data_IF_057374099628
#
_entry.id   IF_057374099628
#
_cell.length_a   1.000
_cell.length_b   1.000
_cell.length_c   1.000
_cell.angle_alpha   90.00
_cell.angle_beta   90.00
_cell.angle_gamma   90.00
#
_symmetry.space_group_name_H-M   'P 1'
#
loop_
_entity.id
_entity.type
_entity.pdbx_description
1 polymer ?
#
# COMPACT_ATOMS: atom_id res chain seq x y z
N UNK A 1 9.49 -9.69 20.24
CA UNK A 1 8.17 -9.34 20.02
C UNK A 1 7.87 -9.32 18.12
N UNK A 2 6.80 -9.96 18.29
CA UNK A 2 6.03 -10.32 16.96
C UNK A 2 6.18 -9.00 16.24
N UNK A 3 6.92 -9.57 14.74
CA UNK A 3 6.77 -8.29 13.53
C UNK A 3 5.66 -8.46 13.25
N UNK A 4 5.00 -7.06 12.86
CA UNK A 4 4.30 -6.52 12.43
C UNK A 4 4.22 -6.81 10.77
N UNK A 5 2.80 -6.96 10.09
CA UNK A 5 2.40 -7.41 8.89
C UNK A 5 2.93 -6.86 7.85
N UNK A 6 3.63 -5.58 7.93
CA UNK A 6 4.23 -4.74 7.07
C UNK A 6 5.95 -5.71 6.90
N UNK A 7 6.15 -5.82 7.92
CA UNK A 7 7.71 -6.61 8.21
C UNK A 7 7.53 -7.81 8.01
N UNK A 8 6.87 -8.59 8.39
CA UNK A 8 6.69 -10.09 7.78
C UNK A 8 6.56 -10.28 6.02
N UNK A 9 5.75 -9.33 5.38
CA UNK A 9 5.47 -9.01 3.63
C UNK A 9 7.44 -9.01 3.12
N UNK A 10 7.91 -7.66 3.90
CA UNK A 10 9.04 -7.21 3.56
C UNK A 10 10.18 -9.18 3.88
N UNK A 11 10.46 -9.57 4.97
CA UNK A 11 10.83 -10.93 5.06
C UNK A 11 10.41 -12.22 3.99
N UNK A 12 9.14 -11.82 3.86
CA UNK A 12 8.97 -12.95 2.61
C UNK A 12 9.46 -12.63 1.30
N UNK A 13 9.47 -11.19 0.93
CA UNK A 13 9.83 -10.81 -0.39
C UNK A 13 11.22 -11.10 -0.26
N UNK A 14 12.36 -10.85 0.93
CA UNK A 14 13.59 -10.84 1.33
C UNK A 14 14.07 -12.63 0.34
N UNK A 15 13.31 -13.58 1.45
CA UNK A 15 13.70 -14.75 1.02
C UNK A 15 13.04 -15.13 -0.44
N UNK A 16 11.81 -14.57 -0.58
CA UNK A 16 11.66 -15.05 -2.52
C UNK A 16 12.61 -14.48 -2.96
N UNK A 17 13.03 -13.26 -3.00
CA UNK A 17 13.88 -13.06 -3.80
C UNK A 17 15.34 -13.01 -3.99
N UNK A 18 15.86 -14.32 -2.63
CA UNK A 18 17.07 -15.29 -3.04
C UNK A 18 16.53 -16.54 -3.63
N UNK A 19 15.61 -16.67 -3.63
CA UNK A 19 15.06 -18.03 -4.47
C UNK A 19 14.72 -17.68 -6.15
N UNK A 20 14.77 -16.47 -6.31
CA UNK A 20 15.08 -16.01 -8.19
C UNK A 20 13.73 -15.18 -8.20
N UNK A 21 12.47 -15.62 -7.56
CA UNK A 21 10.87 -14.99 -7.36
C UNK A 21 11.31 -13.59 -6.97
N UNK A 22 10.62 -12.60 -7.98
CA UNK A 22 9.99 -11.00 -7.99
C UNK A 22 8.50 -11.16 -7.79
N UNK A 23 8.34 -9.82 -6.86
CA UNK A 23 6.82 -9.08 -7.36
C UNK A 23 7.06 -8.16 -8.04
N UNK A 24 6.07 -8.71 -8.92
CA UNK A 24 5.18 -7.62 -9.95
C UNK A 24 4.20 -6.82 -9.77
N UNK A 25 3.96 -5.35 -10.11
CA UNK A 25 2.91 -4.71 -10.03
C UNK A 25 2.45 -3.97 -11.16
N UNK A 26 0.97 -3.87 -10.80
CA UNK A 26 0.61 -2.44 -11.89
C UNK A 26 -0.32 -1.55 -11.41
N UNK A 27 0.00 -0.61 -11.47
CA UNK A 27 -1.37 0.32 -10.49
C UNK A 27 -2.82 -0.02 -11.45
N UNK A 28 -3.81 0.85 -10.55
CA UNK A 28 -4.99 0.39 -11.13
C UNK A 28 -6.47 1.45 -10.49
N UNK A 29 -7.38 2.51 -10.49
CA UNK A 29 -8.29 3.46 -9.98
C UNK A 29 -8.10 2.75 -8.58
N UNK A 30 -8.17 1.73 -8.43
CA UNK A 30 -8.97 1.79 -6.74
C UNK A 30 -7.58 0.86 -6.00
N UNK A 31 -6.43 1.00 -6.45
CA UNK A 31 -5.27 0.46 -6.12
C UNK A 31 -3.74 -0.28 -6.74
N UNK A 32 -3.60 -1.03 -6.13
CA UNK A 32 -2.19 -1.93 -7.19
C UNK A 32 -2.87 -3.15 -7.39
N UNK A 33 -2.28 -3.60 -8.43
CA UNK A 33 -2.75 -5.69 -8.96
C UNK A 33 -1.25 -5.85 -8.52
N UNK A 34 -0.62 -7.01 -7.78
CA UNK A 34 0.52 -7.44 -7.96
C UNK A 34 0.47 -8.57 -8.01
N UNK A 35 1.57 -9.35 -8.51
CA UNK A 35 2.17 -11.12 -9.02
C UNK A 35 3.39 -11.41 -8.16
N UNK A 36 3.63 -12.32 -7.60
CA UNK A 36 4.88 -13.31 -7.57
C UNK A 36 4.84 -13.96 -9.01
N UNK A 37 6.12 -14.05 -9.50
CA UNK A 37 6.94 -14.25 -10.33
C UNK A 37 7.85 -15.15 -10.34
N UNK A 38 7.88 -16.71 -10.80
CA UNK A 38 8.99 -17.36 -10.46
C UNK A 38 10.16 -17.38 -11.65
N UNK A 39 11.06 -18.20 -11.25
CA UNK A 39 12.28 -18.50 -12.39
C UNK A 39 12.30 -18.52 -13.97
N UNK A 40 10.70 -19.36 -13.89
CA UNK A 40 10.23 -19.49 -15.53
C UNK A 40 9.12 -18.52 -15.99
N UNK A 41 9.03 -17.37 -15.60
CA UNK A 41 8.16 -16.12 -15.67
C UNK A 41 6.84 -16.22 -15.25
N UNK A 42 6.27 -17.17 -14.52
CA UNK A 42 4.98 -17.88 -14.18
C UNK A 42 4.12 -16.94 -12.86
N UNK A 43 3.60 -17.08 -13.13
CA UNK A 43 3.02 -16.26 -11.94
C UNK A 43 1.90 -17.37 -11.07
N UNK A 44 2.82 -17.25 -9.71
CA UNK A 44 2.47 -18.07 -8.75
C UNK A 44 1.69 -17.77 -7.36
N UNK A 45 0.86 -16.58 -7.65
CA UNK A 45 -0.07 -15.81 -6.56
C UNK A 45 -0.13 -14.51 -7.47
N UNK A 46 -1.47 -14.04 -6.93
CA UNK A 46 -1.85 -12.50 -7.08
C UNK A 46 -2.29 -12.15 -5.93
N UNK A 47 -2.78 -10.89 -6.33
CA UNK A 47 -2.97 -10.13 -4.80
C UNK A 47 -3.27 -8.76 -5.40
N UNK A 48 -4.43 -7.79 -4.69
CA UNK A 48 -4.54 -6.57 -5.03
C UNK A 48 -5.51 -6.36 -3.99
N UNK A 49 -4.66 -4.62 -3.63
CA UNK A 49 -4.95 -3.87 -2.21
C UNK A 49 -4.63 -2.31 -2.84
N UNK A 50 -4.86 -2.02 -1.95
CA UNK A 50 -4.69 -0.15 -2.20
C UNK A 50 -3.05 0.81 -2.22
N UNK A 51 -2.35 0.11 -2.33
CA UNK A 51 -0.87 0.03 -2.38
C UNK A 51 0.06 -1.06 -2.51
N UNK A 52 1.21 -1.05 -2.98
CA UNK A 52 2.19 -2.35 -3.34
C UNK A 52 2.31 -3.50 -2.42
N UNK A 53 2.57 -2.97 -1.32
CA UNK A 53 3.12 -3.31 -0.20
C UNK A 53 1.90 -4.51 0.16
N UNK A 54 0.53 -4.31 0.74
CA UNK A 54 -0.68 -5.29 0.86
C UNK A 54 -1.01 -5.97 -0.23
N UNK A 55 -0.61 -5.39 -1.72
CA UNK A 55 -0.75 -6.27 -2.66
C UNK A 55 -0.11 -7.23 -2.93
N UNK A 56 1.34 -7.02 -2.19
CA UNK A 56 2.34 -7.90 -2.73
C UNK A 56 2.02 -9.29 -1.60
N UNK A 57 1.24 -8.41 -0.26
CA UNK A 57 1.31 -9.36 0.58
C UNK A 57 0.02 -10.19 0.36
N UNK A 58 -0.98 -10.25 -0.08
CA UNK A 58 -2.27 -10.88 -0.35
C UNK A 58 -1.55 -11.44 -2.14
N UNK A 59 -0.65 -11.74 -2.83
CA UNK A 59 0.09 -12.18 -3.64
C UNK A 59 0.58 -13.51 -2.70
N UNK A 60 1.60 -13.15 -1.72
CA UNK A 60 2.28 -14.16 -1.13
C UNK A 60 0.99 -15.13 -0.27
N UNK A 61 0.25 -14.46 -0.26
CA UNK A 61 -1.17 -15.39 1.05
C UNK A 61 -1.18 -16.20 -0.41
N UNK A 62 -1.67 -15.53 -1.55
CA UNK A 62 -2.55 -17.00 -2.43
C UNK A 62 -1.90 -17.75 -2.93
N UNK A 63 -0.37 -17.65 -3.10
CA UNK A 63 0.82 -18.49 -3.44
C UNK A 63 1.09 -19.64 -2.06
N UNK A 64 0.36 -20.01 -1.53
CA UNK A 64 0.44 -20.42 -0.15
C UNK A 64 1.53 -20.78 0.39
N UNK A 65 2.73 -19.62 0.39
CA UNK A 65 3.73 -19.81 0.90
C UNK A 65 4.08 -19.26 2.45
N UNK A 66 2.94 -18.52 2.85
CA UNK A 66 2.80 -18.27 4.24
C UNK A 66 1.59 -19.75 4.95
N UNK A 67 2.22 -19.42 6.19
CA UNK A 67 1.50 -21.03 7.12
C UNK A 67 0.00 -20.23 7.31
N UNK A 68 -0.69 -21.36 7.10
CA UNK A 68 -2.39 -20.95 7.20
C UNK A 68 -3.02 -20.11 8.25
N UNK A 69 -2.05 -20.13 9.91
CA UNK A 69 -2.74 -19.82 10.72
C UNK A 69 -2.21 -18.45 10.76
N UNK A 70 -0.89 -17.96 10.42
CA UNK A 70 -0.32 -16.63 10.11
C UNK A 70 -0.81 -16.00 9.05
N UNK A 71 -1.12 -16.62 7.48
CA UNK A 71 -1.78 -15.87 6.66
C UNK A 71 -3.22 -15.44 7.39
N UNK A 72 -4.19 -16.27 7.83
CA UNK A 72 -5.40 -16.07 8.49
C UNK A 72 -5.05 -14.24 9.10
N UNK A 73 -4.42 -14.93 10.09
CA UNK A 73 -3.96 -13.00 10.51
C UNK A 73 -3.85 -11.94 9.77
N UNK A 74 -2.49 -11.86 8.49
CA UNK A 74 -2.73 -11.30 8.07
C UNK A 74 -3.66 -11.22 6.62
N UNK A 75 -4.84 -12.09 6.45
CA UNK A 75 -5.87 -11.43 5.96
C UNK A 75 -6.67 -10.15 6.43
N UNK A 76 -6.62 -10.35 7.46
CA UNK A 76 -7.38 -9.47 8.97
C UNK A 76 -7.15 -7.84 8.84
N UNK A 77 -5.70 -7.67 7.83
CA UNK A 77 -4.96 -6.49 7.95
C UNK A 77 -5.00 -5.80 6.40
N UNK A 78 -5.33 -6.70 5.40
CA UNK A 78 -5.42 -6.12 4.10
C UNK A 78 -6.99 -5.58 3.74
N UNK A 79 -7.06 -4.40 3.15
CA UNK A 79 -8.42 -3.40 2.84
C UNK A 79 -9.11 -4.36 1.94
N UNK A 80 -10.40 -4.14 2.95
CA UNK A 80 -11.70 -4.57 2.34
C UNK A 80 -12.05 -3.97 1.08
N UNK A 81 -12.98 -4.42 0.02
CA UNK A 81 -13.54 -3.95 -1.01
C UNK A 81 -14.21 -2.60 -0.69
N UNK A 82 -14.87 -2.62 0.13
CA UNK A 82 -15.75 -1.05 0.31
C UNK A 82 -14.81 0.02 0.62
N UNK A 83 -13.69 -0.16 0.98
CA UNK A 83 -12.72 1.20 1.50
C UNK A 83 -11.92 1.00 0.42
N UNK A 84 -11.34 0.02 -0.56
CA UNK A 84 -10.69 0.41 -1.80
C UNK A 84 -11.45 1.29 -2.55
N UNK A 85 -12.37 1.35 -2.58
CA UNK A 85 -13.81 2.22 -3.44
C UNK A 85 -13.81 3.56 -2.52
N UNK A 86 -13.73 3.41 -1.73
CA UNK A 86 -14.10 4.76 -0.71
C UNK A 86 -12.44 5.56 -1.03
N UNK A 87 -11.53 5.07 -0.64
CA UNK A 87 -9.95 5.25 -1.17
C UNK A 87 -9.65 6.04 -2.15
N UNK A 88 -10.11 4.78 -3.37
CA UNK A 88 -9.94 5.12 -4.50
C UNK A 88 -10.71 6.44 -5.06
N UNK A 89 -11.80 6.75 -4.61
CA UNK A 89 -12.76 7.65 -4.54
C UNK A 89 -11.87 9.50 -4.04
N UNK A 90 -10.94 8.99 -3.38
CA UNK A 90 -10.19 9.92 -2.70
C UNK A 90 -8.61 10.41 -3.63
N UNK A 91 -8.46 8.98 -3.55
CA UNK A 91 -6.92 9.74 -3.68
C UNK A 91 -6.51 8.79 -5.41
N UNK A 92 -7.20 8.36 -5.81
CA UNK A 92 -7.34 7.55 -7.15
C UNK A 92 -6.21 6.63 -7.22
N UNK A 93 -5.24 6.35 -8.28
CA UNK A 93 -4.27 5.17 -8.60
C UNK A 93 -3.59 5.34 -7.54
N UNK A 94 -3.28 4.27 -6.67
CA UNK A 94 -2.38 4.03 -5.54
C UNK A 94 -1.33 4.96 -4.93
N UNK A 95 -2.41 6.29 -4.71
CA UNK A 95 -1.55 7.71 -4.73
C UNK A 95 -1.45 7.72 -3.00
N UNK A 96 -1.36 6.75 -2.53
CA UNK A 96 -1.91 6.86 -0.93
C UNK A 96 -0.65 7.15 0.26
N UNK A 97 0.56 7.79 0.02
CA UNK A 97 1.50 8.32 0.32
C UNK A 97 1.44 9.51 0.52
N UNK A 98 0.91 10.51 -0.73
CA UNK A 98 0.45 11.68 -1.00
C UNK A 98 -0.58 12.12 0.00
N UNK A 99 -1.66 11.04 0.10
CA UNK A 99 -3.25 11.58 0.52
C UNK A 99 -2.93 11.52 1.77
N UNK A 100 -1.98 10.33 2.28
CA UNK A 100 -2.06 10.80 4.39
C UNK A 100 -1.23 11.81 4.41
N UNK A 101 -0.44 12.33 4.07
CA UNK A 101 0.19 13.68 4.55
C UNK A 101 -0.99 14.83 4.54
N UNK A 102 -1.53 14.51 3.41
CA UNK A 102 -2.51 15.78 3.67
C UNK A 102 -3.99 15.72 4.27
N UNK A 103 -4.17 14.41 4.41
CA UNK A 103 -5.31 13.90 5.38
C UNK A 103 -4.74 14.66 7.05
N UNK A 104 -3.58 13.86 7.07
CA UNK A 104 -2.52 14.14 8.72
C UNK A 104 -2.61 16.29 8.44
N UNK A 105 -2.02 16.82 7.63
CA UNK A 105 -2.40 18.29 7.71
C UNK A 105 -3.59 18.68 7.33
N UNK A 106 -4.63 18.16 7.10
CA UNK A 106 -6.03 18.53 6.84
C UNK A 106 -6.88 18.77 8.64
N UNK A 107 -6.11 17.59 9.49
CA UNK A 107 -6.84 17.07 10.48
C UNK A 107 -5.93 18.39 11.77
N UNK A 108 -4.41 18.63 11.31
CA UNK A 108 -3.68 19.41 12.18
C UNK A 108 -4.17 20.63 11.92
N UNK A 109 -4.69 21.34 10.77
CA UNK A 109 -4.85 22.56 10.23
C UNK A 109 -6.53 22.92 10.99
N UNK A 110 -6.89 21.93 11.30
CA UNK A 110 -8.33 22.10 12.25
C UNK A 110 -8.51 21.88 13.57
N UNK A 111 -6.81 22.02 14.34
CA UNK A 111 -6.73 21.77 15.54
C UNK A 111 -6.37 19.97 16.22
N UNK A 112 -7.11 19.47 15.32
CA UNK A 112 -6.66 18.02 15.94
C UNK A 112 -5.61 17.23 15.99
N UNK A 113 -5.72 16.14 15.94
CA UNK A 113 -4.33 14.89 15.81
C UNK A 113 -4.59 13.61 15.51
N UNK A 114 -3.85 12.81 15.12
CA UNK A 114 -3.51 12.08 14.69
C UNK A 114 -2.94 11.07 15.32
N UNK A 115 -3.30 9.67 16.04
CA UNK A 115 -3.12 8.78 16.93
C UNK A 115 -2.96 7.86 15.59
N UNK A 116 -1.38 6.85 15.59
CA UNK A 116 -1.17 5.82 15.16
C UNK A 116 -0.82 4.31 15.89
N UNK A 117 -1.57 3.35 16.75
CA UNK A 117 -0.49 2.60 17.62
C UNK A 117 -1.45 1.10 16.73
N UNK A 118 -0.34 -0.06 17.32
CA UNK A 118 -0.17 -1.29 16.73
C UNK A 118 -2.04 -1.45 17.34
N UNK A 119 -2.16 -2.77 16.07
CA UNK A 119 -3.64 -3.39 17.33
C UNK A 119 -3.01 -4.89 15.99
N UNK A 120 -2.95 -5.86 17.28
CA UNK A 120 -2.17 -6.94 16.67
C UNK A 120 -1.21 -6.90 15.62
N UNK A 121 -1.08 -7.60 14.45
CA UNK A 121 -0.39 -7.60 14.09
C UNK A 121 0.12 -6.73 12.99
N UNK A 122 -1.45 -5.69 12.94
CA UNK A 122 -1.42 -4.36 11.62
C UNK A 122 -1.47 -3.17 13.09
N UNK A 123 -1.91 -1.78 12.29
CA UNK A 123 -2.08 -0.84 13.18
C UNK A 123 -3.52 -0.20 13.32
N UNK A 124 -3.66 0.51 13.92
CA UNK A 124 -4.87 1.49 13.36
C UNK A 124 -4.79 3.50 13.47
N UNK A 125 -5.25 3.87 12.94
CA UNK A 125 -5.33 5.08 12.76
C UNK A 125 -6.40 5.71 13.54
N UNK A 126 -6.66 6.67 14.41
CA UNK A 126 -7.28 7.71 15.03
C UNK A 126 -6.97 8.69 14.85
N UNK A 127 -8.46 9.68 14.74
CA UNK A 127 -8.36 11.04 14.59
C UNK A 127 -9.55 11.74 15.39
N UNK A 128 -8.70 12.68 16.25
CA UNK A 128 -9.37 13.47 16.84
C UNK A 128 -9.12 14.84 16.57
N UNK A 129 -10.48 15.56 16.60
CA UNK A 129 -10.68 17.08 17.08
C UNK A 129 -9.78 17.83 17.82
N UNK A 130 -10.12 19.50 17.40
CA UNK A 130 -9.59 20.00 18.34
C UNK A 130 -9.74 20.34 19.65
N UNK A 131 -11.46 19.47 20.31
CA UNK A 131 -11.80 19.41 21.60
C UNK A 131 -11.67 17.68 22.05
N UNK A 132 -10.75 16.90 21.57
CA UNK A 132 -10.22 15.81 21.52
C UNK A 132 -11.06 14.77 21.79
N UNK A 133 -12.39 14.77 20.60
CA UNK A 133 -13.40 14.04 20.37
C UNK A 133 -13.20 13.30 18.87
N UNK A 134 -13.29 11.96 19.14
CA UNK A 134 -12.94 10.97 17.64
C UNK A 134 -13.79 11.46 16.47
N UNK A 135 -13.15 11.96 15.59
CA UNK A 135 -13.81 11.84 14.66
C UNK A 135 -13.67 11.07 13.42
N UNK A 136 -13.03 9.58 13.79
CA UNK A 136 -13.11 8.55 12.95
C UNK A 136 -12.03 7.44 13.68
N UNK A 137 -12.34 6.38 13.54
CA UNK A 137 -11.29 5.29 13.95
C UNK A 137 -10.94 4.11 12.82
N UNK A 138 -10.13 3.94 12.29
CA UNK A 138 -9.98 2.98 11.38
C UNK A 138 -9.49 1.20 11.32
N UNK A 139 -10.79 0.54 10.57
CA UNK A 139 -10.08 -0.98 11.32
C UNK A 139 -8.81 -1.40 11.23
N UNK A 140 -8.03 -2.07 11.58
CA UNK A 140 -6.71 -2.52 11.37
C UNK A 140 -6.17 -3.16 10.06
N UNK A 141 -5.18 -2.26 9.56
CA UNK A 141 -4.84 -1.73 8.53
C UNK A 141 -3.02 -2.46 8.63
N UNK A 142 -2.60 -2.73 7.54
CA UNK A 142 -1.74 -3.47 6.94
C UNK A 142 -0.92 -2.33 7.38
N UNK A 143 0.14 -0.93 7.13
CA UNK A 143 0.78 -0.14 7.84
C UNK A 143 -0.01 1.14 8.05
N UNK A 144 0.90 2.07 8.73
CA UNK A 144 0.62 3.83 8.93
C UNK A 144 -0.38 4.40 8.01
N UNK A 145 0.16 3.92 6.79
CA UNK A 145 -0.36 5.04 5.79
C UNK A 145 -1.48 4.32 5.31
N UNK A 146 -1.72 3.07 5.05
CA UNK A 146 -2.67 2.35 5.16
C UNK A 146 -4.53 2.89 5.86
N UNK A 147 -3.65 2.41 6.90
CA UNK A 147 -4.81 2.79 7.93
C UNK A 147 -5.07 4.54 7.90
N UNK A 148 -4.37 4.98 7.75
CA UNK A 148 -4.73 6.91 7.35
C UNK A 148 -5.87 6.77 6.40
N UNK A 149 -5.46 6.08 5.36
CA UNK A 149 -6.37 6.68 3.93
C UNK A 149 -7.66 6.13 4.22
N UNK A 150 -8.19 4.40 4.95
CA UNK A 150 -8.71 3.89 4.97
C UNK A 150 -9.54 4.19 6.10
N UNK A 151 -9.31 5.15 7.30
CA UNK A 151 -10.12 5.79 8.30
C UNK A 151 -10.51 7.24 7.23
N UNK A 152 -9.41 7.78 7.08
CA UNK A 152 -9.99 9.04 6.29
C UNK A 152 -11.55 8.50 5.08
N UNK A 153 -11.03 7.74 4.27
CA UNK A 153 -11.94 7.03 3.30
C UNK A 153 -13.35 6.97 3.86
N UNK A 154 -13.56 6.67 4.93
CA UNK A 154 -14.78 6.06 5.74
C UNK A 154 -15.69 7.58 5.65
N UNK A 155 -14.84 9.46 6.11
CA UNK A 155 -15.33 10.19 6.76
C UNK A 155 -15.78 10.80 5.41
N UNK A 156 -16.71 11.22 5.13
CA UNK A 156 -17.71 11.98 3.83
C UNK A 156 -17.15 13.10 3.73
N UNK A 157 -16.81 14.22 4.54
CA UNK A 157 -16.42 15.15 4.32
C UNK A 157 -14.66 15.62 4.47
N UNK A 158 -13.71 15.01 5.39
CA UNK A 158 -12.65 14.85 4.80
C UNK A 158 -12.41 13.90 3.44
N UNK A 159 -12.81 12.50 3.01
CA UNK A 159 -12.98 12.27 1.94
C UNK A 159 -13.04 13.10 0.99
N UNK A 160 -14.04 14.02 0.58
CA UNK A 160 -14.36 14.81 -0.21
C UNK A 160 -13.81 16.83 -0.09
N UNK A 161 -13.20 16.73 0.74
CA UNK A 161 -11.79 18.00 1.38
C UNK A 161 -10.23 17.41 0.24
N UNK A 162 -10.14 16.24 0.89
CA UNK A 162 -8.72 15.56 0.14
C UNK A 162 -9.12 15.20 -1.61
N UNK A 163 -10.19 14.92 -1.83
CA UNK A 163 -10.43 14.52 -3.37
C UNK A 163 -10.15 15.84 -3.85
N UNK A 164 -10.84 17.31 -3.68
CA UNK A 164 -10.89 18.00 -4.16
C UNK A 164 -9.29 18.87 -4.02
N UNK A 165 -8.63 18.99 -3.04
CA UNK A 165 -7.21 19.55 -2.98
C UNK A 165 -6.05 18.17 -3.43
N UNK A 166 -6.75 17.06 -4.48
CA UNK A 166 -5.81 16.28 -4.73
C UNK A 166 -6.48 16.50 -6.71
N UNK A 167 -7.35 17.20 -7.00
CA UNK A 167 -7.90 17.86 -8.11
C UNK A 167 -7.06 18.34 -9.24
N UNK A 168 -6.67 17.78 -10.26
CA UNK A 168 -5.96 18.60 -11.08
C UNK A 168 -4.46 18.36 -11.03
N UNK A 169 -4.09 17.58 -9.67
CA UNK A 169 -2.64 17.38 -9.28
C UNK A 169 -2.26 16.33 -9.96
N UNK A 170 -0.61 16.16 -10.36
CA UNK A 170 -0.25 15.18 -11.37
C UNK A 170 -0.09 13.33 -10.49
N UNK A 171 -1.04 12.89 -10.79
CA UNK A 171 -0.91 11.29 -10.40
C UNK A 171 0.15 10.46 -11.31
N UNK A 172 0.99 9.91 -10.41
CA UNK A 172 1.84 9.24 -11.12
C UNK A 172 1.36 7.78 -11.36
N UNK A 173 0.79 7.36 -10.17
CA UNK A 173 -0.16 6.10 -10.32
C UNK A 173 -0.51 6.35 -11.81
N UNK A 174 -1.93 6.76 -11.76
CA UNK A 174 -2.28 6.96 -12.91
C UNK A 174 -1.67 7.15 -14.14
N UNK A 175 -0.21 7.84 -14.78
CA UNK A 175 0.45 7.69 -15.37
C UNK A 175 1.13 6.27 -16.11
N UNK A 176 1.24 5.69 -15.01
CA UNK A 176 1.89 4.58 -14.83
C UNK A 176 1.24 3.46 -15.31
N UNK A 177 -0.46 3.94 -14.63
CA UNK A 177 -1.41 2.97 -15.51
C UNK A 177 -1.98 3.06 -16.97
N UNK A 178 -1.95 4.24 -17.49
CA UNK A 178 -2.08 4.85 -18.92
C UNK A 178 -0.95 4.21 -19.84
N UNK A 179 0.22 4.17 -19.09
CA UNK A 179 1.42 3.79 -19.90
C UNK A 179 1.31 2.01 -19.95
N UNK A 180 0.82 1.70 -19.35
CA UNK A 180 0.96 0.00 -19.18
C UNK A 180 2.53 -0.22 -18.61
N UNK A 181 2.77 0.79 -17.56
CA UNK A 181 4.39 0.50 -16.72
C UNK A 181 3.66 -0.56 -15.51
N UNK A 182 5.11 -1.50 -16.14
CA UNK A 182 5.35 -2.46 -14.73
C UNK A 182 6.30 -2.32 -14.07
N UNK A 183 6.03 -2.27 -12.23
CA UNK A 183 6.92 -2.13 -11.26
C UNK A 183 7.30 -3.47 -11.15
N UNK A 184 8.36 -3.99 -11.18
CA UNK A 184 9.39 -5.15 -10.92
C UNK A 184 9.95 -4.81 -9.68
N UNK A 185 9.50 -5.53 -8.30
CA UNK A 185 9.72 -5.21 -7.08
C UNK A 185 10.80 -6.22 -6.25
N UNK A 186 12.14 -6.21 -5.81
CA UNK A 186 12.75 -7.08 -5.22
C UNK A 186 13.49 -6.98 -4.00
N UNK A 187 13.74 -7.62 -2.69
CA UNK A 187 14.72 -7.62 -2.08
C UNK A 187 16.23 -7.77 -2.46
N UNK A 188 17.28 -6.77 -2.02
CA UNK A 188 18.78 -7.43 -2.51
C UNK A 188 19.59 -6.37 -1.22
N UNK A 189 20.56 -6.94 -1.19
CA UNK A 189 21.57 -6.12 -0.51
C UNK A 189 20.73 -5.33 1.03
N UNK A 190 19.83 -5.98 1.53
CA UNK A 190 19.37 -5.26 2.66
C UNK A 190 17.82 -3.70 2.05
N UNK A 191 17.99 -4.07 0.98
CA UNK A 191 16.91 -2.87 0.48
C UNK A 191 15.85 -3.58 -0.51
N UNK A 192 14.64 -2.64 -0.58
CA UNK A 192 13.82 -2.72 -2.18
C UNK A 192 14.61 -2.19 -2.94
N UNK A 193 14.59 -2.92 -4.23
CA UNK A 193 14.51 -2.67 -6.06
C UNK A 193 13.37 -2.79 -6.52
N UNK A 194 12.96 -1.37 -7.24
CA UNK A 194 11.92 -1.40 -7.94
C UNK A 194 12.77 -0.90 -9.10
N UNK A 195 12.73 -1.74 -10.67
CA UNK A 195 13.10 -1.33 -11.82
C UNK A 195 10.90 -1.00 -12.51
N UNK A 196 11.33 -0.18 -13.13
CA UNK A 196 10.22 0.29 -14.17
C UNK A 196 10.06 -0.55 -15.58
N UNK A 197 9.49 -1.03 -16.33
CA UNK A 197 9.33 -1.71 -16.96
C UNK A 197 7.93 -1.48 -17.96
N UNK A 198 8.14 -0.74 -19.72
CA UNK A 198 7.75 -0.92 -20.23
C UNK A 198 8.25 -0.95 -22.09
N UNK A 199 7.44 -1.74 -22.53
CA UNK A 199 7.59 -2.45 -23.86
C UNK A 199 9.10 -3.37 -23.67
N UNK A 200 9.03 -4.12 -22.53
CA UNK A 200 10.02 -5.22 -22.08
C UNK A 200 11.57 -4.21 -21.84
N UNK A 201 11.34 -3.29 -21.84
CA UNK A 201 12.51 -2.03 -21.48
C UNK A 201 12.33 -1.56 -20.27
N UNK A 202 13.74 -1.39 -19.57
CA UNK A 202 13.74 -0.91 -18.17
C UNK A 202 14.19 0.85 -18.72
N UNK A 203 12.52 1.38 -17.88
CA UNK A 203 12.73 3.14 -17.81
C UNK A 203 13.31 3.89 -16.48
N UNK A 204 13.38 3.19 -15.72
CA UNK A 204 13.40 3.38 -14.33
C UNK A 204 14.14 2.54 -13.59
N UNK A 205 14.40 3.20 -12.18
CA UNK A 205 15.26 2.04 -11.29
C UNK A 205 15.04 3.11 -10.42
N UNK A 206 14.88 2.30 -9.07
CA UNK A 206 15.59 3.00 -7.88
C UNK A 206 15.14 1.89 -6.79
N UNK A 207 15.92 2.20 -5.40
CA UNK A 207 16.02 1.47 -4.29
C UNK A 207 15.38 2.44 -3.07
N UNK A 208 15.12 1.44 -1.85
CA UNK A 208 14.02 2.31 -0.75
C UNK A 208 14.74 1.17 0.34
N UNK A 209 13.94 1.77 1.64
CA UNK A 209 14.12 1.37 2.60
C UNK A 209 12.83 0.50 2.61
N UNK A 210 11.30 0.67 2.15
CA UNK A 210 10.75 0.16 1.79
C UNK A 210 9.90 0.22 0.98
N UNK A 211 8.54 -1.04 0.54
CA UNK A 211 8.35 -1.11 -1.01
C UNK A 211 7.58 0.32 -1.77
N UNK A 212 6.94 1.18 -0.66
CA UNK A 212 6.02 2.34 -1.08
C UNK A 212 7.26 3.01 -1.41
N UNK A 213 8.69 3.41 -0.97
CA UNK A 213 9.21 4.10 -1.09
C UNK A 213 9.88 4.05 -2.22
N UNK A 214 10.07 3.04 -2.44
CA UNK A 214 11.39 2.53 -3.55
C UNK A 214 10.29 2.50 -4.76
N UNK A 215 9.17 2.24 -5.15
CA UNK A 215 8.66 2.08 -6.12
C UNK A 215 7.81 3.54 -6.67
N UNK A 216 7.48 4.46 -5.70
CA UNK A 216 6.87 6.12 -5.66
C UNK A 216 8.01 6.75 -6.33
N UNK A 217 9.24 6.31 -6.34
CA UNK A 217 10.88 7.35 -6.80
C UNK A 217 11.16 6.62 -7.62
N UNK A 218 10.51 5.50 -8.26
CA UNK A 218 11.21 4.90 -9.20
C UNK A 218 10.84 5.44 -10.85
#
# INVERSE_FOLDING_TARGET
MAEGACGICHRVLEELSNHGINAESSEFFEGVNARLVNTLGEAIGKGRDITWAPAILKAQIDADIIPEDIATDLEGVLTKRADLKRVAGMSGYGRVVTSAGLIISHIWENGGYVEVKRDGIGVRAIFYDKDGDEISNSVTGFCPVCAINISAGRVPSIRRKIAEKLKGSKNTGKIKYERGILNRIKWKNRRIYTDLIEDDKIIGRNWGCCIAYSTVRA
#
